data_IF_059185284584
#
_entry.id   IF_059185284584
#
_cell.length_a   1.000
_cell.length_b   1.000
_cell.length_c   1.000
_cell.angle_alpha   90.00
_cell.angle_beta   90.00
_cell.angle_gamma   90.00
#
_symmetry.space_group_name_H-M   'P 1'
#
loop_
_entity.id
_entity.type
_entity.pdbx_description
1 polymer ?
#
# COMPACT_ATOMS: atom_id res chain seq x y z
N UNK A 1 -1.69 19.24 -9.60
CA UNK A 1 -2.18 19.42 -10.90
C UNK A 1 -2.03 17.80 -11.44
N UNK A 2 -2.94 17.40 -11.33
CA UNK A 2 -3.17 15.93 -12.04
C UNK A 2 -3.37 15.55 -13.06
N UNK A 3 -2.97 14.90 -14.45
CA UNK A 3 -2.99 15.22 -15.37
C UNK A 3 -2.32 14.05 -16.12
N UNK A 4 -3.72 12.71 -16.35
CA UNK A 4 -3.59 11.48 -17.72
C UNK A 4 -4.29 10.57 -17.40
N UNK A 5 -5.18 10.56 -18.08
CA UNK A 5 -6.61 9.74 -18.28
C UNK A 5 -6.39 8.80 -18.02
N UNK A 6 -7.14 7.74 -17.35
CA UNK A 6 -6.95 6.52 -17.54
C UNK A 6 -7.75 5.65 -16.45
N UNK A 7 -8.02 6.01 -15.03
CA UNK A 7 -8.64 5.31 -13.76
C UNK A 7 -10.04 5.83 -13.49
N UNK A 8 -11.01 6.31 -14.50
CA UNK A 8 -12.11 7.04 -14.63
C UNK A 8 -13.08 6.28 -14.04
N UNK A 9 -13.15 5.02 -13.97
CA UNK A 9 -14.87 3.98 -14.34
C UNK A 9 -15.45 4.21 -12.58
N UNK A 10 -14.17 4.36 -11.45
CA UNK A 10 -15.31 3.87 -10.05
C UNK A 10 -14.34 5.00 -8.90
N UNK A 11 -13.74 6.04 -9.38
CA UNK A 11 -12.61 6.93 -8.22
C UNK A 11 -13.25 8.17 -7.71
N UNK A 12 -14.09 8.98 -8.75
CA UNK A 12 -14.46 10.19 -8.62
C UNK A 12 -15.81 10.88 -9.38
N UNK A 13 -16.82 9.45 -9.01
CA UNK A 13 -17.88 11.25 -8.72
C UNK A 13 -18.07 12.08 -7.25
N UNK A 14 -17.37 12.92 -7.78
CA UNK A 14 -17.44 13.55 -6.70
C UNK A 14 -18.65 14.02 -6.60
N UNK A 15 -19.50 14.10 -7.31
CA UNK A 15 -20.93 14.28 -6.91
C UNK A 15 -22.12 13.18 -7.17
N UNK A 16 -21.63 12.00 -6.59
CA UNK A 16 -22.03 11.03 -6.36
C UNK A 16 -23.04 10.82 -5.24
N UNK A 17 -23.08 11.48 -4.46
CA UNK A 17 -24.27 11.93 -3.12
C UNK A 17 -25.06 12.98 -3.88
N UNK A 18 -24.94 13.69 -4.96
CA UNK A 18 -25.90 14.38 -5.63
C UNK A 18 -26.84 13.78 -6.95
N UNK A 19 -26.23 12.54 -6.87
CA UNK A 19 -27.22 12.09 -7.93
C UNK A 19 -28.81 11.46 -7.20
N UNK A 20 -29.29 10.64 -8.09
CA UNK A 20 -30.52 10.27 -7.72
C UNK A 20 -30.03 8.80 -6.55
N UNK A 21 -29.44 8.24 -7.22
CA UNK A 21 -28.86 6.73 -6.69
C UNK A 21 -28.08 7.23 -5.15
N UNK A 22 -26.98 8.07 -5.15
CA UNK A 22 -26.15 8.49 -4.43
C UNK A 22 -26.97 9.17 -3.09
N UNK A 23 -27.86 9.67 -3.32
CA UNK A 23 -28.00 11.17 -2.30
C UNK A 23 -28.65 10.19 -1.22
N UNK A 24 -29.35 9.03 -1.14
CA UNK A 24 -29.38 8.00 0.66
C UNK A 24 -27.88 8.10 1.13
N UNK A 25 -27.03 7.96 0.96
CA UNK A 25 -25.69 7.66 1.02
C UNK A 25 -25.18 9.40 1.44
N UNK A 26 -25.94 10.52 1.44
CA UNK A 26 -25.16 11.83 1.86
C UNK A 26 -25.22 11.60 3.02
N UNK A 27 -25.69 11.80 3.89
CA UNK A 27 -25.76 11.56 5.37
C UNK A 27 -24.52 11.07 6.12
N UNK A 28 -24.15 9.87 5.54
CA UNK A 28 -23.14 8.37 5.88
C UNK A 28 -22.18 9.04 5.58
N UNK A 29 -21.62 10.07 3.73
CA UNK A 29 -20.93 10.72 3.58
C UNK A 29 -19.75 11.48 4.16
N UNK A 30 -20.93 12.17 4.90
CA UNK A 30 -20.93 13.55 5.54
C UNK A 30 -20.18 12.98 6.56
N UNK A 31 -20.91 12.49 7.45
CA UNK A 31 -20.36 12.30 8.80
C UNK A 31 -19.50 11.67 8.84
N UNK A 32 -19.09 10.57 7.94
CA UNK A 32 -17.38 10.01 7.96
C UNK A 32 -16.01 11.46 7.61
N UNK A 33 -16.57 11.90 6.38
CA UNK A 33 -15.78 12.82 5.99
C UNK A 33 -15.68 13.83 7.20
N UNK A 34 -16.56 14.14 8.57
CA UNK A 34 -16.27 15.05 9.76
C UNK A 34 -15.29 13.78 10.66
N UNK A 35 -15.53 12.52 10.70
CA UNK A 35 -14.52 11.90 11.23
C UNK A 35 -13.04 11.80 11.06
N UNK A 36 -13.28 11.87 9.68
CA UNK A 36 -11.61 12.10 9.17
C UNK A 36 -10.89 13.50 8.97
N UNK A 37 -11.73 14.45 9.65
CA UNK A 37 -11.48 15.98 9.38
C UNK A 37 -10.31 16.00 10.66
N UNK A 38 -9.18 16.50 10.10
CA UNK A 38 -8.01 17.57 11.05
C UNK A 38 -8.42 18.61 12.54
N UNK A 39 -8.73 17.72 13.74
CA UNK A 39 -8.81 18.93 14.46
C UNK A 39 -8.02 19.91 14.58
N UNK A 40 -8.28 20.74 14.80
CA UNK A 40 -7.57 22.42 15.43
C UNK A 40 -6.76 22.86 14.09
N UNK A 41 -5.45 23.52 14.81
CA UNK A 41 -4.74 23.87 13.36
C UNK A 41 -4.76 23.04 12.44
N UNK A 42 -4.38 22.96 11.08
CA UNK A 42 -3.74 22.24 10.25
C UNK A 42 -2.38 21.94 10.15
N UNK A 43 -2.06 20.85 10.21
CA UNK A 43 -0.23 20.39 10.45
C UNK A 43 0.10 20.56 9.05
N UNK A 44 1.19 20.73 8.93
CA UNK A 44 1.69 20.92 7.66
C UNK A 44 2.33 19.44 7.08
N UNK A 45 2.62 18.71 7.91
CA UNK A 45 3.50 17.26 7.62
C UNK A 45 1.80 16.04 7.54
N UNK A 46 0.86 16.09 8.60
CA UNK A 46 0.03 15.34 9.50
C UNK A 46 -1.10 15.22 8.10
N UNK A 47 -1.47 16.38 8.12
CA UNK A 47 -2.76 16.96 7.18
C UNK A 47 -2.94 17.47 5.62
N UNK A 48 -3.90 17.09 5.14
CA UNK A 48 -4.53 17.44 3.38
C UNK A 48 -5.29 18.37 3.75
N UNK A 49 -5.44 19.19 2.84
CA UNK A 49 -6.49 20.63 2.04
C UNK A 49 -7.30 19.60 1.44
N UNK A 50 -8.71 19.60 1.76
CA UNK A 50 -9.26 19.13 1.10
C UNK A 50 -10.25 20.24 0.85
N UNK A 51 -11.77 19.90 0.09
CA UNK A 51 -13.26 20.75 0.05
C UNK A 51 -13.41 21.90 1.03
N UNK A 52 -13.62 23.11 0.69
CA UNK A 52 -14.39 24.47 1.45
C UNK A 52 -13.19 24.56 2.86
N UNK A 53 -12.16 24.97 2.55
CA UNK A 53 -11.00 24.66 3.49
C UNK A 53 -10.82 24.16 4.45
N UNK A 54 -11.37 23.07 4.42
CA UNK A 54 -11.61 21.76 5.86
C UNK A 54 -10.09 21.19 5.41
N UNK A 55 -9.42 20.34 6.33
CA UNK A 55 -8.47 19.69 6.62
C UNK A 55 -8.04 18.60 6.81
N UNK A 56 -8.07 17.51 6.01
CA UNK A 56 -8.51 15.90 6.97
C UNK A 56 -7.24 15.29 7.29
N UNK A 57 -7.47 14.10 7.85
CA UNK A 57 -5.85 13.45 8.52
C UNK A 57 -4.79 12.83 6.80
N UNK A 58 -4.26 13.00 6.65
CA UNK A 58 -2.77 12.46 5.58
C UNK A 58 -3.16 11.22 5.76
N UNK A 59 -2.88 10.53 7.10
CA UNK A 59 -3.10 9.45 6.83
C UNK A 59 -3.57 8.98 8.53
N UNK A 60 -4.78 7.68 8.13
CA UNK A 60 -5.71 7.42 9.05
C UNK A 60 -5.39 7.34 11.00
N UNK A 61 -5.43 7.86 11.71
CA UNK A 61 -5.16 7.58 13.24
C UNK A 61 -4.79 5.84 13.48
N UNK A 62 -5.90 5.09 12.93
CA UNK A 62 -5.85 3.58 12.97
C UNK A 62 -4.81 3.07 12.48
N UNK A 63 -4.10 3.76 11.21
CA UNK A 63 -2.63 2.90 11.18
C UNK A 63 -1.62 3.37 11.85
N UNK A 64 -1.59 4.55 12.84
CA UNK A 64 -0.74 4.90 13.93
C UNK A 64 -1.18 3.56 15.26
N UNK A 65 -2.57 3.66 15.61
CA UNK A 65 -3.10 2.10 16.17
C UNK A 65 -2.68 1.30 16.13
N UNK A 66 -2.94 0.47 14.29
CA UNK A 66 -2.10 -1.04 14.26
C UNK A 66 -0.41 -0.84 14.51
N UNK A 67 0.77 0.10 13.99
CA UNK A 67 1.58 -0.23 14.50
C UNK A 67 2.31 -0.60 16.08
N UNK A 68 1.43 0.34 16.88
CA UNK A 68 1.69 0.80 18.48
C UNK A 68 1.16 -0.75 18.81
N UNK A 69 -0.21 -1.39 18.37
CA UNK A 69 -0.80 -3.10 18.94
C UNK A 69 0.32 -3.70 18.39
N UNK A 70 0.97 -4.08 17.24
CA UNK A 70 2.01 -4.94 16.60
C UNK A 70 3.15 -4.79 17.33
N UNK A 71 3.46 -3.60 18.01
CA UNK A 71 4.76 -3.51 18.53
C UNK A 71 4.46 -3.98 20.11
N UNK A 72 3.25 -3.60 20.73
CA UNK A 72 2.97 -3.84 22.04
C UNK A 72 2.92 -5.71 22.32
N UNK A 73 2.60 -6.16 20.78
CA UNK A 73 1.98 -7.70 20.83
C UNK A 73 3.54 -8.35 20.64
N UNK A 74 4.71 -7.50 20.67
CA UNK A 74 5.41 -7.85 20.23
C UNK A 74 6.16 -9.02 18.51
N UNK A 75 5.18 -8.51 18.15
CA UNK A 75 5.12 -9.04 16.58
C UNK A 75 5.93 -8.87 15.80
N UNK A 76 7.24 -9.58 14.65
CA UNK A 76 7.76 -9.28 14.08
C UNK A 76 7.24 -8.71 12.93
N UNK A 77 7.43 -7.49 11.97
CA UNK A 77 6.29 -7.14 11.07
C UNK A 77 7.26 -5.83 10.20
N UNK A 78 6.83 -6.05 9.20
CA UNK A 78 7.39 -4.77 8.46
C UNK A 78 6.09 -4.42 7.46
N UNK A 79 6.02 -2.81 7.26
CA UNK A 79 4.81 -2.55 6.38
C UNK A 79 5.44 -1.73 5.22
N UNK A 80 5.10 -2.40 4.13
CA UNK A 80 5.10 -1.53 2.54
C UNK A 80 3.81 -1.14 2.25
N UNK A 81 4.01 0.59 1.70
CA UNK A 81 3.20 1.19 1.21
C UNK A 81 3.16 0.79 -0.24
N UNK A 82 1.75 0.09 -0.91
CA UNK A 82 2.14 0.32 -2.38
C UNK A 82 0.86 1.20 -3.00
N UNK A 83 1.28 1.84 -3.85
CA UNK A 83 0.67 2.83 -4.37
C UNK A 83 0.77 3.57 -6.06
N UNK A 84 0.04 3.10 -6.83
CA UNK A 84 -0.03 3.72 -8.20
C UNK A 84 0.69 5.02 -8.40
N UNK A 85 -0.13 5.57 -7.24
CA UNK A 85 0.11 7.34 -7.17
C UNK A 85 1.63 7.53 -7.27
N UNK A 86 1.47 8.79 -6.97
CA UNK A 86 2.62 9.91 -6.67
C UNK A 86 2.94 10.29 -5.19
N UNK A 87 2.22 10.19 -4.36
CA UNK A 87 2.02 10.35 -2.64
C UNK A 87 3.25 9.83 -2.20
N UNK A 88 3.44 8.84 -2.21
CA UNK A 88 4.69 8.19 -1.34
C UNK A 88 6.13 8.75 -0.81
N UNK A 89 6.47 9.13 -1.53
CA UNK A 89 7.33 10.07 -0.91
C UNK A 89 6.99 11.26 0.20
N UNK A 90 5.98 11.46 0.68
CA UNK A 90 5.08 12.19 1.19
C UNK A 90 4.71 11.45 2.79
N UNK A 91 4.03 10.53 2.22
CA UNK A 91 3.53 9.51 3.03
C UNK A 91 4.90 8.99 4.14
N UNK A 92 5.98 8.40 3.03
CA UNK A 92 7.10 7.97 3.56
C UNK A 92 7.28 8.69 5.07
N UNK A 93 7.77 10.35 4.53
CA UNK A 93 8.12 11.56 5.70
C UNK A 93 7.72 11.24 6.50
N UNK A 94 6.15 11.29 6.32
CA UNK A 94 4.88 11.85 7.30
C UNK A 94 5.16 10.65 8.57
N UNK A 95 4.96 9.38 8.16
CA UNK A 95 5.77 8.07 8.75
C UNK A 95 6.76 8.68 9.63
N UNK A 96 7.73 8.68 9.09
CA UNK A 96 9.18 9.16 9.86
C UNK A 96 9.16 10.33 10.70
N UNK A 97 8.33 11.21 10.26
CA UNK A 97 8.03 12.38 11.55
C UNK A 97 7.80 11.96 12.27
N UNK A 98 6.22 10.88 12.41
CA UNK A 98 5.29 10.60 13.02
C UNK A 98 6.41 9.50 14.46
N UNK A 99 6.69 8.61 13.84
CA UNK A 99 8.54 7.82 14.60
C UNK A 99 9.06 8.56 15.29
N UNK A 100 9.23 9.54 14.57
CA UNK A 100 10.19 10.71 15.94
C UNK A 100 9.43 11.39 16.61
N UNK A 101 8.28 10.95 16.90
CA UNK A 101 7.44 11.43 18.04
C UNK A 101 6.65 13.09 17.82
N UNK A 102 6.75 13.32 16.64
CA UNK A 102 6.50 14.99 16.09
C UNK A 102 4.61 14.59 16.03
N UNK A 103 4.43 13.93 15.90
CA UNK A 103 2.62 13.31 15.60
C UNK A 103 1.68 14.08 16.51
N UNK A 104 1.27 14.75 17.12
CA UNK A 104 0.61 15.89 18.29
C UNK A 104 -0.24 14.48 18.93
N UNK A 105 -0.77 14.15 18.35
CA UNK A 105 -2.01 13.08 18.78
C UNK A 105 -1.10 11.65 19.07
N UNK A 106 0.14 11.19 18.54
CA UNK A 106 0.40 10.04 18.50
C UNK A 106 2.00 10.28 19.48
N UNK A 107 2.27 10.67 20.28
CA UNK A 107 3.56 11.24 20.92
C UNK A 107 4.51 9.76 21.04
N UNK A 108 3.40 9.19 21.62
CA UNK A 108 4.61 7.83 22.11
C UNK A 108 5.06 6.58 21.02
N UNK A 109 4.79 7.19 19.65
CA UNK A 109 5.46 6.38 18.11
C UNK A 109 6.96 6.51 17.91
N UNK A 110 7.26 7.18 19.28
CA UNK A 110 8.78 8.03 19.28
C UNK A 110 9.61 6.22 19.88
N UNK A 111 8.65 5.24 20.83
CA UNK A 111 9.43 4.47 21.69
C UNK A 111 9.28 3.17 20.28
N UNK A 112 8.93 3.21 19.23
CA UNK A 112 8.58 2.01 18.64
C UNK A 112 9.61 1.38 17.64
N UNK A 113 10.80 2.75 17.43
CA UNK A 113 12.22 2.07 16.96
C UNK A 113 12.05 1.38 15.49
N UNK A 114 10.94 1.72 14.68
CA UNK A 114 11.15 1.34 12.96
C UNK A 114 11.78 2.23 12.09
N UNK A 115 12.67 1.64 11.47
CA UNK A 115 13.41 2.16 10.79
C UNK A 115 12.67 2.45 8.96
N UNK A 116 12.43 3.62 9.13
CA UNK A 116 11.39 4.06 7.79
C UNK A 116 12.56 4.42 6.45
N UNK A 117 12.59 3.17 5.70
CA UNK A 117 13.24 3.63 3.98
C UNK A 117 12.20 4.95 3.22
N UNK A 118 12.71 6.13 3.78
CA UNK A 118 12.64 7.58 2.86
C UNK A 118 12.62 7.44 1.47
N UNK A 119 13.58 6.48 0.64
CA UNK A 119 13.67 6.44 -0.58
C UNK A 119 12.83 5.28 -1.43
N UNK A 120 11.62 6.04 -2.06
CA UNK A 120 10.67 5.55 -2.48
C UNK A 120 11.19 4.10 -4.06
N UNK A 121 10.57 2.99 -3.70
CA UNK A 121 11.01 2.25 -4.75
C UNK A 121 10.18 2.38 -6.00
N UNK A 122 10.26 1.50 -6.74
CA UNK A 122 9.47 1.03 -7.74
C UNK A 122 9.39 -0.25 -8.28
N UNK A 123 7.98 -0.49 -8.57
CA UNK A 123 8.06 -1.45 -9.16
C UNK A 123 7.35 -1.46 -10.55
N UNK A 124 7.84 -2.08 -11.87
CA UNK A 124 7.73 -2.27 -12.82
C UNK A 124 7.53 -3.66 -13.50
N UNK A 125 6.13 -4.05 -14.30
CA UNK A 125 5.91 -4.63 -15.09
C UNK A 125 6.23 -4.77 -16.36
N UNK A 126 6.20 -5.63 -16.96
CA UNK A 126 6.33 -6.15 -18.69
C UNK A 126 6.39 -7.31 -18.76
N UNK A 127 5.70 -8.06 -20.14
CA UNK A 127 5.24 -9.09 -20.94
C UNK A 127 6.28 -10.24 -20.29
N UNK A 128 7.64 -10.13 -19.80
CA UNK A 128 9.26 -10.62 -19.43
C UNK A 128 9.31 -10.86 -18.34
N UNK A 129 9.00 -10.22 -17.33
CA UNK A 129 9.40 -9.92 -15.52
C UNK A 129 9.03 -8.56 -15.05
N UNK A 130 8.78 -8.86 -14.26
CA UNK A 130 8.84 -7.62 -12.91
C UNK A 130 9.87 -7.26 -12.63
N UNK A 131 10.20 -5.74 -12.34
CA UNK A 131 11.42 -5.24 -11.85
C UNK A 131 11.09 -4.61 -10.68
N UNK A 132 12.00 -4.31 -10.11
CA UNK A 132 11.96 -3.79 -8.71
C UNK A 132 13.27 -2.62 -8.59
N UNK A 133 13.15 -1.69 -8.07
CA UNK A 133 14.34 -0.72 -8.37
C UNK A 133 14.46 -0.20 -7.04
N UNK A 134 15.07 0.36 -6.31
CA UNK A 134 15.27 1.38 -5.28
C UNK A 134 16.73 1.41 -5.08
N UNK A 135 16.80 2.73 -5.19
CA UNK A 135 18.46 3.36 -5.33
C UNK A 135 19.04 2.60 -5.85
N UNK A 136 20.37 1.62 -5.62
CA UNK A 136 21.36 1.14 -6.09
C UNK A 136 20.64 -0.36 -6.10
N UNK A 137 19.68 -0.65 -5.76
CA UNK A 137 18.87 -2.28 -5.83
C UNK A 137 18.40 -2.47 -6.95
N UNK A 138 18.16 -3.50 -7.45
CA UNK A 138 17.40 -3.71 -8.43
C UNK A 138 17.68 -5.54 -8.68
N UNK A 139 15.74 -5.67 -8.33
CA UNK A 139 15.80 -7.03 -8.54
C UNK A 139 13.91 -7.57 -9.64
N UNK A 140 14.68 -8.54 -10.27
CA UNK A 140 13.93 -9.15 -11.53
C UNK A 140 13.48 -10.59 -11.32
N UNK A 141 12.26 -10.96 -11.49
CA UNK A 141 11.94 -12.40 -12.25
C UNK A 141 11.92 -13.18 -13.47
N UNK A 142 12.78 -12.04 -13.31
CA UNK A 142 13.40 -12.94 -15.24
C UNK A 142 14.20 -14.28 -15.23
N UNK A 143 15.28 -14.46 -14.22
CA UNK A 143 15.81 -15.53 -13.97
C UNK A 143 15.00 -16.48 -12.64
N UNK A 144 14.36 -15.63 -12.05
CA UNK A 144 14.27 -16.53 -10.46
C UNK A 144 12.65 -15.39 -10.13
N UNK A 145 11.37 -16.00 -10.40
CA UNK A 145 10.17 -15.54 -9.72
C UNK A 145 10.46 -15.75 -8.42
N UNK A 146 11.30 -16.05 -7.48
CA UNK A 146 11.31 -15.99 -5.87
C UNK A 146 12.24 -14.95 -5.35
N UNK A 147 13.09 -14.12 -6.62
CA UNK A 147 14.03 -13.09 -6.19
C UNK A 147 12.74 -12.10 -5.72
N UNK A 148 11.70 -11.43 -5.81
CA UNK A 148 10.87 -10.50 -5.38
C UNK A 148 10.15 -11.16 -3.90
N UNK A 149 10.03 -12.26 -3.65
CA UNK A 149 9.36 -12.91 -2.54
C UNK A 149 10.26 -13.08 -1.54
N UNK A 150 11.82 -13.13 -1.60
CA UNK A 150 12.72 -13.39 -0.66
C UNK A 150 12.98 -11.93 -0.30
N UNK A 151 12.84 -10.70 -1.26
CA UNK A 151 13.03 -9.53 -1.06
C UNK A 151 12.14 -8.91 -0.14
N UNK A 152 11.00 -8.80 -0.61
CA UNK A 152 9.99 -8.45 0.21
C UNK A 152 9.60 -9.53 2.35
N UNK A 153 10.43 -10.90 1.87
CA UNK A 153 9.63 -11.18 3.01
C UNK A 153 11.31 -11.03 3.91
N UNK A 154 12.30 -10.63 3.12
CA UNK A 154 13.49 -9.81 4.11
C UNK A 154 13.44 -8.43 4.61
N UNK A 155 12.55 -7.79 4.42
CA UNK A 155 12.39 -6.00 4.33
C UNK A 155 12.07 -5.98 5.78
N UNK A 156 12.51 -4.95 6.33
CA UNK A 156 12.59 -4.74 7.70
C UNK A 156 11.84 -2.99 7.70
N UNK A 157 11.02 -3.07 9.72
CA UNK A 157 10.37 -1.69 8.65
C UNK A 157 9.59 -0.96 8.35
N UNK A 158 9.49 -0.17 7.86
CA UNK A 158 8.40 0.65 7.11
C UNK A 158 9.19 1.45 5.50
N UNK A 159 8.51 1.38 4.43
CA UNK A 159 9.11 2.13 3.28
C UNK A 159 8.02 1.56 1.91
N UNK A 160 8.32 1.94 1.23
CA UNK A 160 7.07 1.55 0.16
C UNK A 160 8.04 1.92 -1.93
N UNK A 161 6.61 1.38 -2.55
CA UNK A 161 6.78 1.01 -3.77
C UNK A 161 6.00 2.07 -4.77
N UNK A 162 6.10 2.42 -5.71
CA UNK A 162 5.38 3.04 -6.64
C UNK A 162 5.05 2.04 -7.42
N UNK A 163 3.88 1.50 -7.82
CA UNK A 163 2.97 0.58 -8.76
C UNK A 163 3.12 1.05 -10.32
N UNK A 164 3.46 0.22 -11.26
CA UNK A 164 3.29 0.29 -12.73
C UNK A 164 2.03 0.58 -13.30
N UNK A 165 1.38 2.13 -12.98
CA UNK A 165 0.07 2.29 -13.68
C UNK A 165 -0.41 2.07 -14.81
N UNK A 166 0.79 2.71 -15.60
CA UNK A 166 0.64 2.56 -17.19
C UNK A 166 0.67 0.92 -17.87
N UNK A 167 1.15 0.01 -16.88
CA UNK A 167 0.80 -1.40 -17.34
C UNK A 167 -0.10 -1.57 -16.91
N UNK A 168 -0.81 -1.44 -15.81
CA UNK A 168 -2.25 -1.46 -15.18
C UNK A 168 -3.32 -0.95 -16.39
N UNK A 169 -3.42 -0.02 -16.95
CA UNK A 169 -4.04 1.14 -17.86
C UNK A 169 -3.81 0.02 -18.93
N UNK A 170 -2.26 -0.12 -19.72
CA UNK A 170 -2.81 -0.92 -21.17
C UNK A 170 -3.51 -2.52 -20.66
N UNK A 171 -3.73 -2.87 -19.69
CA UNK A 171 -3.99 -4.45 -19.55
C UNK A 171 -5.28 -4.06 -18.72
N UNK A 172 -6.27 -3.03 -19.23
CA UNK A 172 -7.83 -2.68 -19.10
C UNK A 172 -7.93 -2.93 -17.52
N UNK A 173 -7.12 -2.01 -17.06
CA UNK A 173 -7.24 -2.36 -15.36
C UNK A 173 -7.48 -3.92 -14.81
N UNK A 174 -7.44 -4.91 -15.37
CA UNK A 174 -7.66 -6.33 -14.87
C UNK A 174 -6.81 -6.38 -13.78
N UNK A 175 -6.64 -7.36 -12.87
CA UNK A 175 -5.84 -8.32 -12.13
C UNK A 175 -4.72 -8.73 -12.77
N UNK A 176 -4.44 -9.18 -13.96
CA UNK A 176 -3.19 -9.12 -14.81
C UNK A 176 -2.07 -8.20 -14.82
N UNK A 177 -2.58 -7.04 -14.73
CA UNK A 177 -2.19 -5.33 -15.01
C UNK A 177 -1.76 -5.08 -13.85
N UNK A 178 -2.19 -5.60 -12.51
CA UNK A 178 -2.33 -5.08 -10.98
C UNK A 178 -1.30 -5.29 -10.41
N UNK A 179 -1.52 -4.80 -8.80
CA UNK A 179 -0.13 -4.80 -8.26
C UNK A 179 0.29 -6.29 -8.29
N UNK A 180 1.58 -7.10 -8.18
CA UNK A 180 1.87 -8.18 -8.26
C UNK A 180 2.15 -9.05 -6.71
N UNK A 181 1.70 -9.88 -6.18
CA UNK A 181 2.04 -10.11 -4.36
C UNK A 181 2.67 -11.25 -4.63
N UNK A 182 3.45 -11.59 -4.48
CA UNK A 182 4.35 -13.37 -4.37
C UNK A 182 3.72 -13.47 -2.60
N UNK A 183 3.79 -15.01 -2.97
CA UNK A 183 2.79 -15.74 -2.09
C UNK A 183 3.78 -17.20 -2.08
N UNK A 184 4.45 -17.39 -1.01
CA UNK A 184 4.68 -19.30 -0.96
C UNK A 184 3.91 -19.89 0.07
N UNK A 185 3.36 -20.51 -0.05
CA UNK A 185 1.73 -21.22 0.68
C UNK A 185 2.83 -22.15 1.43
N UNK A 186 4.53 -22.38 1.43
CA UNK A 186 4.66 -23.20 2.10
C UNK A 186 6.34 -23.01 3.38
N UNK A 187 6.45 -21.41 2.63
CA UNK A 187 6.75 -20.70 3.84
C UNK A 187 6.36 -20.85 5.44
N UNK A 188 6.37 -21.24 6.33
CA UNK A 188 5.84 -21.12 7.62
C UNK A 188 6.29 -20.00 8.41
N UNK A 189 7.44 -19.16 7.98
CA UNK A 189 8.32 -18.32 8.80
C UNK A 189 7.63 -16.83 8.55
N UNK A 190 7.17 -16.66 7.00
CA UNK A 190 6.62 -15.58 6.77
C UNK A 190 5.29 -15.49 6.36
N UNK A 191 4.19 -14.50 6.87
CA UNK A 191 3.16 -14.32 6.11
C UNK A 191 2.57 -12.90 5.44
N UNK A 192 2.48 -13.07 4.54
CA UNK A 192 2.07 -11.31 3.55
C UNK A 192 0.97 -11.36 3.64
N UNK A 193 0.36 -10.05 4.37
CA UNK A 193 -0.68 -9.73 4.12
C UNK A 193 -0.92 -8.37 3.30
N UNK A 194 -1.74 -8.07 2.43
CA UNK A 194 -2.01 -7.14 1.38
C UNK A 194 -3.08 -6.44 1.75
N UNK A 195 -3.27 -5.26 1.96
CA UNK A 195 -4.88 -4.45 1.97
C UNK A 195 -4.73 -3.59 1.16
N UNK A 196 -6.10 -3.52 0.80
CA UNK A 196 -6.33 -2.22 -0.56
C UNK A 196 -8.01 -2.52 -0.39
N UNK A 197 -8.42 -1.64 -0.67
CA UNK A 197 -9.72 -1.47 -0.87
C UNK A 197 -10.69 -1.52 -2.20
N UNK A 198 -9.68 -2.16 -3.38
CA UNK A 198 -10.43 -2.48 -4.42
C UNK A 198 -9.44 -4.15 -4.90
N UNK A 199 -9.71 -4.89 -3.44
CA UNK A 199 -9.41 -6.24 -3.61
C UNK A 199 -10.84 -7.04 -3.79
N UNK A 200 -11.44 -7.57 -4.87
CA UNK A 200 -12.10 -8.13 -5.00
C UNK A 200 -12.33 -9.90 -5.38
N UNK A 201 -13.48 -10.44 -5.07
CA UNK A 201 -13.37 -11.84 -4.78
C UNK A 201 -13.71 -12.83 -6.35
N UNK A 202 -13.88 -12.17 -7.83
CA UNK A 202 -13.76 -12.35 -8.80
C UNK A 202 -12.74 -11.55 -9.60
N UNK A 203 -12.11 -12.39 -10.86
CA UNK A 203 -10.71 -11.94 -11.48
C UNK A 203 -10.90 -10.81 -12.49
N UNK A 204 -11.80 -9.92 -12.54
CA UNK A 204 -12.51 -9.32 -13.54
C UNK A 204 -11.54 -7.83 -12.90
N UNK A 205 -12.33 -7.51 -11.88
CA UNK A 205 -11.84 -6.03 -11.65
C UNK A 205 -10.97 -5.92 -10.06
N UNK A 206 -10.26 -7.19 -9.76
CA UNK A 206 -9.38 -6.98 -8.40
C UNK A 206 -7.90 -6.71 -8.45
N UNK A 207 -7.56 -5.36 -7.78
CA UNK A 207 -6.41 -4.77 -8.29
C UNK A 207 -4.96 -5.41 -8.23
N UNK A 208 -5.24 -6.56 -7.05
CA UNK A 208 -3.89 -7.76 -6.91
C UNK A 208 -3.89 -8.44 -7.67
N UNK A 209 -2.57 -8.85 -7.94
CA UNK A 209 -2.41 -10.25 -8.94
C UNK A 209 -1.48 -11.11 -8.34
N UNK A 210 -2.36 -11.88 -7.52
CA UNK A 210 -1.25 -13.02 -6.70
C UNK A 210 -0.29 -13.52 -7.61
N UNK A 211 1.08 -14.38 -7.33
CA UNK A 211 1.96 -14.75 -8.39
C UNK A 211 2.49 -15.79 -7.21
N UNK A 212 1.35 -17.07 -7.12
CA UNK A 212 1.76 -17.99 -6.82
C UNK A 212 3.39 -18.71 -6.92
N UNK A 213 3.78 -18.62 -6.09
CA UNK A 213 5.49 -19.35 -6.19
C UNK A 213 5.52 -21.18 -5.82
N UNK A 214 4.44 -22.22 -7.13
CA UNK A 214 4.84 -23.28 -6.78
C UNK A 214 6.31 -23.54 -7.33
N UNK A 215 6.17 -24.69 -6.33
CA UNK A 215 7.96 -25.11 -6.79
C UNK A 215 7.70 -25.81 -7.95
N UNK A 216 8.96 -25.67 -8.84
CA UNK A 216 9.33 -25.93 -10.33
C UNK A 216 9.09 -27.40 -10.13
N UNK A 217 8.62 -28.39 -10.85
CA UNK A 217 8.49 -29.58 -10.70
C UNK A 217 10.05 -30.01 -10.99
N UNK A 218 10.11 -30.95 -9.85
CA UNK A 218 11.78 -31.58 -9.77
C UNK A 218 12.37 -31.49 -8.46
N UNK A 219 12.06 -30.86 -7.37
CA UNK A 219 12.72 -30.61 -6.08
C UNK A 219 12.08 -31.89 -5.46
N UNK A 220 12.76 -32.81 -4.93
CA UNK A 220 11.97 -34.28 -3.93
C UNK A 220 12.21 -33.38 -2.71
N UNK A 221 11.15 -34.37 -2.72
CA UNK A 221 10.87 -34.04 -0.73
C UNK A 221 11.48 -34.96 -0.22
N UNK A 222 12.83 -34.25 0.54
CA UNK A 222 13.80 -34.79 1.48
C UNK A 222 13.10 -35.72 2.17
N UNK A 223 12.93 -36.99 2.11
CA UNK A 223 12.64 -38.06 2.82
C UNK A 223 13.19 -38.02 4.07
N UNK A 224 12.25 -38.03 5.17
CA UNK A 224 12.23 -38.31 6.57
C UNK A 224 12.92 -39.63 6.46
N UNK A 225 13.85 -40.41 7.08
CA UNK A 225 14.65 -40.98 7.62
C UNK A 225 15.73 -40.32 8.96
#
# INVERSE_FOLDING_TARGET
>A
MWGSAGYWEYGRDATFTDTEVGRPFRSLHTHHLQLLEWQGRPHKVFSVQGEHAKHYHLMLPSFFHLLETLHRERRHFAVVFRTFGTDLPRILHAVHCALEGQHPQFPALRDLMLPVELTAGQIRCSRREVVLNRGPEHVSTRDDGRKLYSYFSSFQGLGGFQDHFDWWARNQFSSQGGKPLWIDPHDSTVHHIFIDDNIRLNDSDTIVCPQGLLLAPGEPLAGGG
#
